data_IF_394102336565
#
_entry.id   IF_394102336565
#
_cell.length_a   1.000
_cell.length_b   1.000
_cell.length_c   1.000
_cell.angle_alpha   90.00
_cell.angle_beta   90.00
_cell.angle_gamma   90.00
#
_symmetry.space_group_name_H-M   'P 1'
#
loop_
_entity.id
_entity.type
_entity.pdbx_description
1 polymer ?
#
# COMPACT_ATOMS: atom_id res chain seq x y z
N UNK A 1 -12.32 -5.96 -8.51
CA UNK A 1 -13.60 -6.21 -8.09
C UNK A 1 -12.89 -6.32 -6.42
N UNK A 2 -13.41 -5.55 -5.12
CA UNK A 2 -12.52 -5.81 -4.33
C UNK A 2 -12.76 -7.13 -3.64
N UNK A 3 -13.35 -7.75 -3.33
CA UNK A 3 -13.62 -9.45 -3.04
C UNK A 3 -12.69 -10.06 -3.39
N UNK A 4 -12.11 -10.13 -4.83
CA UNK A 4 -11.66 -10.85 -5.46
C UNK A 4 -9.73 -10.34 -5.55
N UNK A 5 -9.57 -9.17 -5.49
CA UNK A 5 -7.96 -8.50 -5.21
C UNK A 5 -7.17 -9.36 -4.15
N UNK A 6 -6.36 -10.48 -4.50
CA UNK A 6 -5.44 -10.81 -3.50
C UNK A 6 -4.51 -9.90 -3.07
N UNK A 7 -3.84 -9.81 -2.02
CA UNK A 7 -2.85 -9.28 -1.32
C UNK A 7 -1.83 -9.94 -0.71
N UNK A 8 -0.80 -10.18 -1.52
CA UNK A 8 0.18 -11.12 -0.69
C UNK A 8 1.25 -9.86 -0.14
N UNK A 9 1.86 -10.51 1.15
CA UNK A 9 2.72 -9.13 2.08
C UNK A 9 4.16 -10.04 2.22
N UNK A 10 5.14 -9.38 2.12
CA UNK A 10 6.50 -10.01 2.11
C UNK A 10 7.42 -9.15 3.41
N UNK A 11 7.88 -9.65 4.36
CA UNK A 11 8.72 -8.68 5.30
C UNK A 11 9.93 -8.25 4.43
N UNK A 12 10.49 -7.45 4.36
CA UNK A 12 11.70 -6.41 3.84
C UNK A 12 12.90 -6.67 4.59
N UNK A 13 13.81 -7.90 4.65
CA UNK A 13 15.08 -7.99 5.98
C UNK A 13 15.97 -6.58 5.48
N UNK A 14 16.17 -6.42 7.04
CA UNK A 14 17.19 -4.73 7.01
C UNK A 14 16.63 -3.88 6.65
N UNK A 15 15.15 -3.65 6.27
CA UNK A 15 14.83 -2.34 5.99
C UNK A 15 13.05 -1.91 6.84
N UNK A 16 13.52 -3.25 8.21
CA UNK A 16 12.07 -2.26 9.12
C UNK A 16 10.77 -2.50 8.16
N UNK A 17 10.65 -3.06 6.74
CA UNK A 17 9.47 -2.94 5.66
C UNK A 17 8.36 -3.92 5.28
N UNK A 18 7.53 -3.91 4.73
CA UNK A 18 7.05 -4.94 4.22
C UNK A 18 6.74 -4.51 2.61
N UNK A 19 6.87 -5.45 1.63
CA UNK A 19 6.32 -5.41 0.49
C UNK A 19 4.87 -6.02 0.22
N UNK A 20 4.44 -4.98 -0.32
CA UNK A 20 2.69 -5.51 -0.58
C UNK A 20 2.53 -6.04 -2.18
N UNK A 21 1.91 -7.07 -2.52
CA UNK A 21 1.39 -6.71 -3.92
C UNK A 21 -0.07 -6.91 -3.33
N UNK A 22 -0.31 -6.10 -4.83
CA UNK A 22 -1.98 -6.25 -4.94
C UNK A 22 -2.32 -6.41 -6.33
N UNK A 23 -2.53 -8.09 -6.23
CA UNK A 23 -3.18 -8.49 -7.86
C UNK A 23 -4.60 -7.52 -8.27
N UNK A 24 -4.18 -7.45 -9.51
CA UNK A 24 -5.09 -6.74 -10.69
C UNK A 24 -5.19 -5.25 -10.23
N UNK A 25 -4.60 -4.54 -9.50
CA UNK A 25 -5.11 -3.09 -9.09
C UNK A 25 -5.18 -2.36 -9.70
N UNK A 26 -4.06 -2.54 -11.05
CA UNK A 26 -4.17 -1.96 -12.05
C UNK A 26 -5.14 -2.01 -13.17
N UNK A 27 -5.94 -2.58 -12.84
CA UNK A 27 -7.03 -3.16 -13.90
C UNK A 27 -6.95 -3.43 -15.47
N UNK A 28 -5.12 -3.76 -15.53
CA UNK A 28 -4.83 -4.02 -16.88
C UNK A 28 -3.66 -3.47 -17.40
N UNK A 29 -2.94 -2.25 -16.20
CA UNK A 29 -1.83 -2.22 -16.07
C UNK A 29 -1.43 -0.49 -16.55
N UNK A 30 0.20 -0.45 -16.29
CA UNK A 30 0.15 1.15 -16.90
C UNK A 30 0.12 1.68 -18.58
N UNK A 31 0.52 0.07 -19.05
CA UNK A 31 0.17 0.53 -20.59
C UNK A 31 -0.75 -0.09 -21.12
N UNK A 32 -1.79 -0.43 -20.38
CA UNK A 32 -3.54 0.03 -20.81
C UNK A 32 -3.68 1.92 -21.36
N UNK A 33 -3.19 2.39 -20.80
CA UNK A 33 -3.21 4.47 -20.74
C UNK A 33 -1.47 4.71 -21.78
N UNK A 34 -2.06 5.67 -22.37
CA UNK A 34 -0.72 6.49 -22.68
C UNK A 34 -0.42 7.42 -21.80
N UNK A 35 -1.42 7.70 -20.49
CA UNK A 35 -0.68 8.31 -19.32
C UNK A 35 -0.56 7.96 -18.41
N UNK A 36 0.64 8.49 -18.25
CA UNK A 36 1.96 8.65 -16.61
C UNK A 36 0.37 8.09 -15.55
N UNK A 37 0.74 6.74 -15.42
CA UNK A 37 0.08 5.87 -14.36
C UNK A 37 -0.04 6.52 -12.85
N UNK A 38 -0.90 6.88 -11.62
CA UNK A 38 -0.77 7.01 -10.54
C UNK A 38 -1.19 6.13 -9.46
N UNK A 39 -1.85 5.40 -10.19
CA UNK A 39 -2.94 3.99 -9.80
C UNK A 39 -1.75 3.38 -8.81
N UNK A 40 -0.97 3.12 -8.64
CA UNK A 40 0.04 2.31 -7.13
C UNK A 40 0.44 3.50 -6.66
N UNK A 41 0.77 4.39 -6.92
CA UNK A 41 0.65 5.62 -5.79
C UNK A 41 -0.10 6.20 -4.88
N UNK A 42 -1.13 5.62 -5.18
CA UNK A 42 -2.58 6.27 -4.75
C UNK A 42 -3.25 5.26 -3.25
N UNK A 43 -2.75 4.01 -3.90
CA UNK A 43 -3.12 2.84 -2.79
C UNK A 43 -2.40 3.29 -1.90
N UNK A 44 -0.62 3.72 -1.70
CA UNK A 44 0.41 3.93 -0.56
C UNK A 44 -0.38 5.30 -0.15
N UNK A 45 -0.74 5.89 -0.55
CA UNK A 45 -1.04 7.43 0.17
C UNK A 45 -2.33 6.75 1.02
N UNK A 46 -3.13 6.07 1.11
CA UNK A 46 -4.53 5.81 1.50
C UNK A 46 -3.41 4.89 2.93
N UNK A 47 -2.48 4.23 2.42
CA UNK A 47 -2.28 3.32 3.83
C UNK A 47 -1.23 5.05 4.63
N UNK A 48 -1.28 5.58 4.35
CA UNK A 48 -0.80 7.03 5.24
C UNK A 48 -1.23 7.23 6.28
N UNK A 49 -2.79 7.26 5.77
CA UNK A 49 -4.06 7.82 6.33
C UNK A 49 -4.61 7.12 7.60
N UNK A 50 -4.15 5.23 7.61
CA UNK A 50 -4.12 4.47 8.54
C UNK A 50 -3.67 4.89 9.90
N UNK A 51 -4.86 4.83 10.70
CA UNK A 51 -4.45 4.99 12.71
C UNK A 51 -3.65 4.00 12.74
N UNK A 52 -2.50 4.67 13.78
CA UNK A 52 -1.35 3.54 14.39
C UNK A 52 -2.32 4.03 16.25
N UNK A 53 -1.90 2.86 16.44
CA UNK A 53 -2.08 2.77 17.87
C UNK A 53 -0.85 3.08 18.52
N UNK A 54 -1.34 4.60 19.45
CA UNK A 54 0.43 5.41 19.92
C UNK A 54 0.32 4.36 21.72
N UNK A 55 1.46 3.85 22.09
CA UNK A 55 1.31 3.53 23.26
C UNK A 55 1.52 5.06 24.21
N UNK A 56 0.90 4.87 25.11
CA UNK A 56 0.46 6.10 26.33
C UNK A 56 2.16 6.58 26.80
N UNK A 57 3.52 6.00 27.17
CA UNK A 57 4.88 6.12 27.13
C UNK A 57 5.18 7.04 26.33
N UNK A 58 4.71 7.18 24.89
CA UNK A 58 5.45 7.79 23.80
C UNK A 58 4.53 9.19 23.76
N UNK A 59 3.57 10.01 24.20
CA UNK A 59 3.04 10.76 24.58
C UNK A 59 3.51 11.91 24.93
N UNK A 60 4.28 13.26 24.56
CA UNK A 60 4.92 14.20 25.07
C UNK A 60 3.77 14.91 26.37
N UNK A 61 3.94 14.86 27.17
CA UNK A 61 3.54 15.59 28.46
C UNK A 61 2.94 16.73 28.22
#
# INVERSE_FOLDING_TARGET
NPESGKVTRWSMPGLHAFNFLLEHSLGGGGVASLRIDPQGKAFAQQLLEFPVPVPSNLVPQ
#
